data_IF_119120273619
#
_entry.id   IF_119120273619
#
_cell.length_a   1.000
_cell.length_b   1.000
_cell.length_c   1.000
_cell.angle_alpha   90.00
_cell.angle_beta   90.00
_cell.angle_gamma   90.00
#
_symmetry.space_group_name_H-M   'P 1'
#
loop_
_entity.id
_entity.type
_entity.pdbx_description
1 polymer ?
#
# COMPACT_ATOMS: atom_id res chain seq x y z
N UNK A 1 13.45 0.22 -10.98
CA UNK A 1 12.21 0.48 -11.54
C UNK A 1 11.40 1.73 -10.70
N UNK A 2 10.89 2.60 -10.94
CA UNK A 2 10.00 3.44 -10.15
C UNK A 2 8.39 2.81 -10.04
N UNK A 3 8.21 2.86 -9.28
CA UNK A 3 6.69 1.75 -9.06
C UNK A 3 5.99 2.83 -8.36
N UNK A 4 4.79 3.42 -8.96
CA UNK A 4 3.28 4.07 -8.37
C UNK A 4 2.44 3.28 -7.91
N UNK A 5 1.95 2.88 -6.22
CA UNK A 5 0.95 2.22 -6.30
C UNK A 5 -0.30 2.84 -5.69
N UNK A 6 -1.67 3.18 -6.48
CA UNK A 6 -2.47 3.72 -5.64
C UNK A 6 -3.71 3.26 -4.94
N UNK A 7 -4.09 3.40 -4.24
CA UNK A 7 -4.76 2.73 -3.97
C UNK A 7 -6.35 3.90 -2.99
N UNK A 8 -7.80 3.35 -3.31
CA UNK A 8 -8.57 4.31 -2.83
C UNK A 8 -8.92 3.98 -1.05
N UNK A 9 -9.49 4.56 -0.17
CA UNK A 9 -9.46 4.63 1.07
C UNK A 9 -10.36 4.91 1.40
N UNK A 10 -11.65 4.53 1.81
CA UNK A 10 -13.07 5.07 2.58
C UNK A 10 -13.48 4.67 3.98
N UNK A 11 -13.44 4.91 4.83
CA UNK A 11 -14.00 4.50 6.06
C UNK A 11 -15.16 5.46 6.72
N UNK A 12 -16.27 5.49 6.58
CA UNK A 12 -17.23 6.40 7.61
C UNK A 12 -17.66 5.75 8.63
N UNK A 13 -18.03 7.11 9.52
CA UNK A 13 -18.52 6.08 11.16
C UNK A 13 -19.80 6.48 11.07
N UNK A 14 -20.63 6.99 9.99
CA UNK A 14 -22.16 6.85 9.79
C UNK A 14 -22.36 6.19 9.82
N UNK A 15 -23.30 5.63 10.99
CA UNK A 15 -24.33 3.80 10.59
C UNK A 15 -25.50 3.93 9.40
N UNK A 16 -25.31 3.00 8.38
CA UNK A 16 -26.17 2.60 7.61
C UNK A 16 -25.11 2.87 6.47
N UNK A 17 -24.00 2.95 6.48
CA UNK A 17 -23.39 2.93 4.91
C UNK A 17 -22.47 1.95 4.66
N UNK A 18 -22.62 1.40 3.41
CA UNK A 18 -21.82 0.44 3.04
C UNK A 18 -20.48 0.32 3.86
N UNK A 19 -19.92 1.06 3.76
CA UNK A 19 -18.09 1.66 4.40
C UNK A 19 -18.47 2.16 5.75
N UNK A 20 -19.63 1.80 6.75
CA UNK A 20 -19.30 1.99 8.59
C UNK A 20 -19.31 0.76 8.65
N UNK A 21 -18.25 1.19 9.98
CA UNK A 21 -18.23 0.36 10.81
C UNK A 21 -18.82 0.70 12.53
N UNK A 22 -20.15 -0.32 12.59
CA UNK A 22 -20.65 0.13 13.86
C UNK A 22 -19.94 -0.86 15.07
N UNK A 23 -18.63 -1.27 14.89
CA UNK A 23 -18.21 -1.76 15.84
C UNK A 23 -16.64 -1.29 16.16
N UNK A 24 -16.18 -1.05 16.68
CA UNK A 24 -14.53 -0.95 17.12
C UNK A 24 -13.98 -1.60 16.57
N UNK A 25 -14.46 -3.02 16.48
CA UNK A 25 -13.98 -4.50 15.95
C UNK A 25 -13.00 -3.80 15.01
N UNK A 26 -14.26 -3.76 14.07
CA UNK A 26 -14.20 -3.42 12.37
C UNK A 26 -13.62 -2.46 12.28
N UNK A 27 -13.32 -1.41 12.67
CA UNK A 27 -12.67 -0.09 12.80
C UNK A 27 -10.86 -0.35 12.73
N UNK A 28 -10.42 -1.39 13.84
CA UNK A 28 -9.13 -1.95 13.57
C UNK A 28 -9.23 -2.53 12.71
N UNK A 29 -10.21 -3.60 12.44
CA UNK A 29 -9.43 -4.73 11.40
C UNK A 29 -9.18 -4.18 10.20
N UNK A 30 -10.13 -2.60 10.06
CA UNK A 30 -9.83 -1.75 8.46
C UNK A 30 -8.56 -0.72 8.87
N UNK A 31 -8.04 -0.13 9.66
CA UNK A 31 -6.78 0.29 10.57
C UNK A 31 -5.60 -1.08 9.69
N UNK A 32 -5.68 -2.00 10.80
CA UNK A 32 -4.65 -2.90 10.34
C UNK A 32 -4.61 -3.66 9.17
N UNK A 33 -5.85 -3.59 7.73
CA UNK A 33 -5.58 -3.68 6.76
C UNK A 33 -5.14 -2.49 5.66
N UNK A 34 -5.46 -1.89 6.29
CA UNK A 34 -4.33 -0.56 5.73
C UNK A 34 -3.30 -0.41 5.81
N UNK A 35 -2.97 -0.59 6.99
CA UNK A 35 -1.90 -0.56 7.89
C UNK A 35 -0.76 -1.47 6.43
N UNK A 36 -1.08 -2.40 6.90
CA UNK A 36 -0.57 -3.91 5.91
C UNK A 36 -0.30 -3.64 4.48
N UNK A 37 -1.77 -2.75 3.94
CA UNK A 37 -1.55 -2.69 2.27
C UNK A 37 -0.57 -1.22 1.95
N UNK A 38 -0.53 -0.64 3.34
CA UNK A 38 0.50 0.77 2.53
C UNK A 38 1.79 0.40 2.97
N UNK A 39 2.33 0.59 4.42
CA UNK A 39 3.70 -0.09 4.96
C UNK A 39 4.37 -0.80 4.81
N UNK A 40 3.43 -2.32 5.16
CA UNK A 40 3.63 -3.80 4.38
C UNK A 40 4.39 -3.75 3.33
N UNK A 41 3.22 -3.06 2.31
CA UNK A 41 3.48 -3.54 0.85
C UNK A 41 5.40 -2.52 0.70
N UNK A 42 5.46 -1.09 1.00
CA UNK A 42 6.86 -0.20 1.25
C UNK A 42 7.63 -1.01 1.88
N UNK A 43 7.57 -1.86 2.82
CA UNK A 43 8.35 -2.46 3.80
C UNK A 43 9.05 -3.85 2.48
N UNK A 44 8.13 -4.62 2.49
CA UNK A 44 8.22 -5.65 1.39
C UNK A 44 9.52 -5.31 0.27
N UNK A 45 8.50 -4.33 -0.68
CA UNK A 45 8.93 -4.22 -1.96
C UNK A 45 10.21 -2.97 -1.76
N UNK A 46 10.57 -2.51 -1.29
CA UNK A 46 11.47 -1.68 -1.29
C UNK A 46 12.77 -1.80 -0.57
N UNK A 47 12.62 -3.31 -0.46
CA UNK A 47 14.07 -3.82 0.19
C UNK A 47 14.92 -4.66 -0.94
N UNK A 48 16.22 -3.73 -0.54
CA UNK A 48 16.78 -4.44 -1.98
C UNK A 48 17.83 -5.72 -1.64
N UNK A 49 17.76 -5.99 -0.60
CA UNK A 49 18.66 -7.44 -0.10
C UNK A 49 17.73 -8.62 0.60
N UNK A 50 17.50 -9.34 0.16
CA UNK A 50 17.17 -10.71 0.56
C UNK A 50 18.20 -11.30 1.16
N UNK A 51 18.47 -11.92 2.64
CA UNK A 51 19.10 -12.55 3.39
C UNK A 51 18.27 -13.75 2.77
N UNK A 52 18.56 -15.02 2.29
CA UNK A 52 18.27 -16.45 2.36
C UNK A 52 19.39 -17.04 2.88
N UNK A 53 18.86 -17.73 4.36
CA UNK A 53 19.49 -18.81 4.93
C UNK A 53 18.95 -19.77 4.54
N UNK A 54 19.95 -20.52 4.29
CA UNK A 54 20.07 -22.30 3.58
C UNK A 54 21.05 -22.80 4.57
N UNK A 55 20.32 -24.07 5.72
CA UNK A 55 21.37 -24.94 6.18
C UNK A 55 22.08 -25.69 5.03
N UNK A 56 23.49 -25.54 5.77
CA UNK A 56 24.86 -26.34 4.83
C UNK A 56 24.64 -27.54 5.12
N UNK A 57 25.34 -27.96 4.58
CA UNK A 57 25.78 -29.89 4.33
C UNK A 57 26.17 -30.34 5.74
N UNK A 58 26.42 -29.34 6.74
CA UNK A 58 27.01 -29.52 8.14
C UNK A 58 26.26 -28.87 9.43
N UNK A 59 24.98 -28.48 8.55
CA UNK A 59 23.93 -27.88 9.64
C UNK A 59 24.19 -26.48 10.19
N UNK A 60 25.10 -25.96 9.38
CA UNK A 60 25.80 -24.27 9.47
C UNK A 60 24.54 -23.53 8.60
N UNK A 61 24.18 -22.27 9.21
CA UNK A 61 23.03 -21.71 8.61
C UNK A 61 24.41 -20.88 7.85
N UNK A 62 23.91 -20.67 6.22
CA UNK A 62 24.78 -20.18 5.67
C UNK A 62 24.14 -19.05 4.96
N UNK A 63 24.59 -17.86 5.03
CA UNK A 63 23.69 -16.67 5.01
C UNK A 63 24.25 -16.01 3.73
N UNK A 64 23.75 -16.29 2.52
CA UNK A 64 23.59 -15.59 1.44
C UNK A 64 22.65 -14.55 0.59
N UNK A 65 23.27 -12.97 0.98
CA UNK A 65 22.81 -11.50 0.20
C UNK A 65 22.76 -12.19 -1.17
N UNK A 66 21.01 -12.43 -1.31
CA UNK A 66 21.10 -11.96 -2.88
C UNK A 66 21.05 -10.57 -3.38
N UNK A 67 21.77 -10.30 -3.92
CA UNK A 67 21.64 -8.99 -4.36
C UNK A 67 20.09 -8.85 -5.55
N UNK A 68 19.07 -8.73 -5.35
CA UNK A 68 18.02 -8.16 -6.23
C UNK A 68 18.89 -6.92 -7.47
N UNK A 69 19.19 -7.43 -8.61
CA UNK A 69 19.57 -6.33 -9.48
C UNK A 69 18.21 -5.22 -9.58
N UNK A 70 19.21 -3.75 -9.27
CA UNK A 70 18.51 -2.48 -9.56
C UNK A 70 16.87 -2.40 -8.68
N UNK A 71 17.17 -2.06 -7.47
CA UNK A 71 16.11 -1.71 -6.11
C UNK A 71 14.69 -0.96 -7.07
N UNK A 72 13.80 -1.84 -6.85
CA UNK A 72 12.44 -1.30 -6.84
C UNK A 72 12.13 -0.24 -6.26
N UNK A 73 12.19 1.29 -6.46
CA UNK A 73 11.28 2.75 -5.63
C UNK A 73 9.83 2.30 -5.86
N UNK A 74 9.35 2.50 -4.60
CA UNK A 74 7.80 1.91 -4.45
C UNK A 74 7.63 2.85 -4.04
N UNK A 75 6.34 4.17 -4.49
CA UNK A 75 5.48 5.14 -3.80
C UNK A 75 4.46 4.74 -3.82
N UNK A 76 3.42 4.58 -2.52
CA UNK A 76 2.37 3.97 -2.26
C UNK A 76 1.40 5.53 -1.89
N UNK A 77 0.29 5.95 -2.36
CA UNK A 77 -0.69 6.93 -2.22
C UNK A 77 -1.66 6.23 -1.61
N UNK A 78 -2.65 7.00 -0.94
CA UNK A 78 -3.88 6.40 -0.56
C UNK A 78 -4.53 7.73 -1.06
N UNK A 79 -6.44 7.28 -1.69
CA UNK A 79 -6.52 8.49 -1.93
C UNK A 79 -8.08 8.25 -1.22
N UNK A 80 -8.38 9.09 -0.52
CA UNK A 80 -9.29 9.67 0.42
C UNK A 80 -10.36 10.49 1.06
N UNK A 81 -11.10 10.34 1.40
CA UNK A 81 -12.26 11.96 1.46
C UNK A 81 -11.35 12.45 2.74
N UNK A 82 -11.80 13.54 2.83
CA UNK A 82 -11.77 14.43 4.46
C UNK A 82 -12.54 13.83 5.40
N UNK A 83 -12.14 13.63 6.37
CA UNK A 83 -12.81 13.31 7.58
C UNK A 83 -13.71 11.90 7.51
N UNK A 84 -13.65 10.68 6.63
CA UNK A 84 -14.04 9.90 5.98
C UNK A 84 -13.34 8.58 5.83
N UNK A 85 -11.98 8.56 6.67
CA UNK A 85 -11.02 7.63 6.54
C UNK A 85 -10.13 7.39 7.64
N UNK A 86 -8.74 6.22 7.78
CA UNK A 86 -7.96 5.80 8.63
C UNK A 86 -6.72 6.58 8.37
N UNK A 87 -6.44 7.01 7.41
CA UNK A 87 -5.37 7.67 6.84
C UNK A 87 -4.47 8.35 7.80
N UNK A 88 -4.77 8.98 9.04
CA UNK A 88 -4.42 9.84 10.09
C UNK A 88 -3.61 8.91 10.82
N UNK A 89 -4.12 7.97 11.24
CA UNK A 89 -3.45 7.08 11.92
C UNK A 89 -2.36 5.68 11.72
N UNK A 90 -1.83 6.48 10.25
CA UNK A 90 -0.80 5.37 9.31
C UNK A 90 0.32 6.47 9.97
N UNK A 91 1.94 5.45 9.88
CA UNK A 91 3.06 6.55 10.30
C UNK A 91 3.41 7.26 9.17
N UNK A 92 4.24 8.31 9.43
CA UNK A 92 5.03 8.84 8.43
C UNK A 92 6.03 8.03 7.93
N UNK A 93 5.97 8.56 6.37
CA UNK A 93 7.11 7.63 5.47
C UNK A 93 7.20 8.36 4.27
N UNK A 94 8.25 8.51 3.99
CA UNK A 94 8.83 9.49 2.72
C UNK A 94 7.98 9.00 1.60
N UNK A 95 8.04 8.09 1.31
CA UNK A 95 7.22 7.22 0.46
C UNK A 95 5.39 6.85 0.37
N UNK A 96 5.15 7.44 1.54
CA UNK A 96 3.34 7.33 1.34
C UNK A 96 3.00 8.92 1.49
N UNK A 97 2.25 8.92 0.49
CA UNK A 97 1.80 9.94 0.35
C UNK A 97 0.20 10.34 0.55
N UNK A 98 -1.11 10.87 1.22
CA UNK A 98 -2.47 10.65 1.63
C UNK A 98 -2.37 11.86 0.93
N UNK A 99 -3.70 11.95 0.01
CA UNK A 99 -4.31 12.37 -0.79
C UNK A 99 -5.93 12.80 -0.40
N UNK A 100 -6.24 14.00 -0.02
CA UNK A 100 -7.57 13.96 0.35
C UNK A 100 -8.12 14.43 -0.69
N UNK A 101 -9.13 14.09 -1.44
CA UNK A 101 -9.89 14.36 -2.30
C UNK A 101 -11.26 14.88 -2.20
N UNK A 102 -11.68 15.85 -3.26
CA UNK A 102 -13.05 16.74 -2.76
C UNK A 102 -13.96 15.73 -3.22
N UNK A 103 -14.12 14.99 -3.93
CA UNK A 103 -14.95 14.03 -3.88
C UNK A 103 -15.99 13.41 -3.03
N UNK A 104 -17.31 13.67 -3.40
CA UNK A 104 -18.52 13.99 -1.86
C UNK A 104 -19.09 12.39 -2.18
N UNK A 105 -19.54 11.73 -3.34
CA UNK A 105 -20.03 10.80 -3.47
C UNK A 105 -18.81 9.62 -4.18
N UNK A 106 -18.81 9.11 -2.34
CA UNK A 106 -17.49 7.59 -2.09
C UNK A 106 -17.31 6.43 -2.83
N UNK A 107 -18.51 6.15 -4.02
CA UNK A 107 -18.47 5.39 -5.46
C UNK A 107 -17.57 5.70 -6.27
N UNK A 108 -17.17 7.17 -6.36
CA UNK A 108 -16.24 8.19 -7.25
C UNK A 108 -15.06 7.91 -7.14
N UNK A 109 -14.59 7.40 -5.31
CA UNK A 109 -13.40 7.66 -4.77
C UNK A 109 -12.19 6.46 -6.34
N UNK A 110 -12.35 5.48 -6.24
CA UNK A 110 -11.83 4.40 -6.97
C UNK A 110 -11.49 5.54 -8.55
N UNK A 111 -12.50 6.10 -9.28
CA UNK A 111 -12.11 6.29 -10.51
C UNK A 111 -11.44 7.55 -10.36
N UNK A 112 -11.30 8.17 -8.97
CA UNK A 112 -10.96 9.58 -9.21
C UNK A 112 -9.56 9.14 -8.63
N UNK A 113 -9.46 7.80 -7.96
CA UNK A 113 -7.78 6.88 -8.01
C UNK A 113 -7.04 7.04 -9.19
N UNK A 114 -7.85 5.82 -10.01
CA UNK A 114 -7.61 5.74 -11.66
C UNK A 114 -7.12 7.01 -12.32
N UNK A 115 -7.57 7.99 -12.28
CA UNK A 115 -7.46 8.74 -13.26
C UNK A 115 -6.15 9.70 -12.42
N UNK A 116 -6.14 10.09 -11.29
CA UNK A 116 -4.74 10.11 -10.32
C UNK A 116 -3.11 9.56 -11.03
N UNK A 117 -3.57 8.48 -11.05
CA UNK A 117 -2.40 7.47 -11.55
C UNK A 117 -2.26 8.19 -13.08
N UNK A 118 -2.95 7.80 -14.36
CA UNK A 118 -3.08 8.42 -15.20
C UNK A 118 -2.84 10.00 -15.57
N UNK A 119 -2.67 10.75 -14.56
CA UNK A 119 -2.44 12.17 -14.81
C UNK A 119 -0.76 11.94 -14.01
N UNK A 120 -0.53 10.73 -13.37
CA UNK A 120 1.18 11.16 -12.98
C UNK A 120 1.89 9.68 -13.30
N UNK A 121 1.63 9.16 -14.28
CA UNK A 121 2.09 7.67 -15.34
C UNK A 121 4.13 8.48 -15.43
N UNK A 122 3.99 9.42 -16.59
CA UNK A 122 5.38 9.46 -16.68
C UNK A 122 6.73 9.64 -16.22
N UNK A 123 6.74 9.84 -14.77
CA UNK A 123 7.37 10.25 -14.10
C UNK A 123 7.67 8.48 -13.07
N UNK A 124 6.85 7.37 -13.86
CA UNK A 124 6.93 6.03 -13.25
C UNK A 124 7.30 4.40 -14.37
N UNK A 125 7.67 3.90 -14.49
CA UNK A 125 8.12 2.57 -15.15
C UNK A 125 6.71 1.96 -14.64
N UNK A 126 6.30 1.63 -14.11
CA UNK A 126 4.80 1.20 -13.37
C UNK A 126 4.18 1.65 -13.20
N UNK A 127 2.68 1.30 -13.16
CA UNK A 127 1.63 2.45 -12.44
C UNK A 127 0.46 1.15 -11.95
N UNK A 128 0.55 1.19 -10.81
CA UNK A 128 -0.85 -0.07 -9.89
C UNK A 128 -1.62 0.73 -9.34
N UNK A 129 -2.96 0.25 -9.67
CA UNK A 129 -4.04 0.40 -8.47
C UNK A 129 -4.39 -1.06 -7.76
N UNK A 130 -4.59 -1.01 -6.45
CA UNK A 130 -4.58 -1.79 -5.79
C UNK A 130 -6.01 -1.33 -4.66
N UNK A 131 -6.58 -2.35 -3.88
CA UNK A 131 -7.47 -1.94 -3.05
C UNK A 131 -6.87 -2.07 -1.24
N UNK A 132 -7.34 -1.18 -0.53
CA UNK A 132 -6.87 -0.39 0.65
C UNK A 132 -6.82 -2.03 1.50
N UNK A 133 -6.95 -2.87 1.44
CA UNK A 133 -6.74 -4.41 1.81
C UNK A 133 -6.03 -5.11 1.25
N UNK A 134 -5.23 -5.13 0.25
CA UNK A 134 -4.57 -5.83 -0.66
C UNK A 134 -3.26 -5.47 -0.31
N UNK A 135 -2.57 -6.50 0.21
CA UNK A 135 -0.73 -6.90 0.36
C UNK A 135 -0.25 -7.90 -0.94
N UNK A 136 0.63 -7.64 -1.51
CA UNK A 136 1.33 -8.24 -2.47
C UNK A 136 2.34 -9.02 -1.84
N UNK A 137 1.86 -10.37 -2.28
CA UNK A 137 2.95 -11.84 -1.10
C UNK A 137 4.17 -11.64 -1.55
N UNK A 138 4.34 -11.87 -2.78
CA UNK A 138 5.27 -12.05 -3.83
C UNK A 138 5.97 -10.87 -4.05
N UNK A 139 7.54 -11.40 -3.57
CA UNK A 139 8.90 -10.22 -3.39
C UNK A 139 8.91 -10.01 -4.64
N UNK A 140 8.51 -10.71 -5.84
CA UNK A 140 9.50 -9.95 -7.32
C UNK A 140 7.97 -9.47 -8.00
N UNK A 141 6.63 -9.19 -7.02
CA UNK A 141 5.87 -9.15 -8.56
C UNK A 141 6.01 -7.70 -8.94
N UNK A 142 7.03 -7.21 -8.72
CA UNK A 142 7.83 -5.85 -9.48
C UNK A 142 8.97 -5.93 -9.70
N UNK A 143 9.43 -7.16 -10.09
CA UNK A 143 10.75 -7.39 -10.48
C UNK A 143 10.68 -7.55 -11.95
#
# INVERSE_FOLDING_TARGET
MKVLLAMPHVFSPKENSLYSSQTESKRQQKQQALLRATIGNLNRHQQRHWIHASLGKNKDVVNRELQTSDGVSLKTVVFTPPGANLSGELPEDKNLKIIHTKIKDFQQIPLGTSRYLLENCDDYDMIAYIEDDIVIQDPYFFT
#
